data_IF_481565475987
#
_entry.id   IF_481565475987
#
_cell.length_a   1.000
_cell.length_b   1.000
_cell.length_c   1.000
_cell.angle_alpha   90.00
_cell.angle_beta   90.00
_cell.angle_gamma   90.00
#
_symmetry.space_group_name_H-M   'P 1'
#
loop_
_entity.id
_entity.type
_entity.pdbx_description
1 polymer ?
#
# COMPACT_ATOMS: atom_id res chain seq x y z
N UNK A 1 -12.79 8.92 -17.30
CA UNK A 1 -13.00 8.87 -18.88
C UNK A 1 -12.12 8.23 -19.49
N UNK A 2 -12.23 6.54 -20.13
CA UNK A 2 -11.00 5.70 -20.07
C UNK A 2 -10.01 6.46 -20.85
N UNK A 3 -8.48 6.82 -20.43
CA UNK A 3 -7.54 6.80 -21.17
C UNK A 3 -6.40 5.42 -21.68
N UNK A 4 -6.34 4.60 -22.78
CA UNK A 4 -5.56 4.06 -22.69
C UNK A 4 -4.64 4.02 -24.02
N UNK A 5 -3.37 3.62 -23.26
CA UNK A 5 -2.13 3.80 -24.09
C UNK A 5 -2.17 2.79 -25.29
N UNK A 6 -2.86 1.36 -25.26
CA UNK A 6 -2.38 0.83 -26.35
C UNK A 6 -0.99 -0.19 -26.11
N UNK A 7 -0.96 -0.79 -27.37
CA UNK A 7 0.01 -1.19 -27.63
C UNK A 7 1.88 -0.18 -27.42
N UNK A 8 2.47 -0.83 -26.93
CA UNK A 8 4.04 -0.39 -26.62
C UNK A 8 4.16 -0.24 -24.91
N UNK A 9 5.18 0.83 -24.84
CA UNK A 9 5.35 1.09 -23.47
C UNK A 9 4.45 2.44 -23.43
N UNK A 10 4.02 3.05 -22.32
CA UNK A 10 2.46 3.94 -22.46
C UNK A 10 2.88 4.89 -21.08
N UNK A 11 3.00 6.23 -21.18
CA UNK A 11 3.26 6.95 -19.35
C UNK A 11 1.88 7.76 -19.84
N UNK A 12 1.42 7.79 -18.70
CA UNK A 12 0.36 9.48 -18.41
C UNK A 12 0.68 9.75 -16.64
N UNK A 13 1.18 11.32 -17.26
CA UNK A 13 1.66 12.26 -16.44
C UNK A 13 0.20 13.42 -16.07
N UNK A 14 0.64 13.34 -14.80
CA UNK A 14 -0.90 13.93 -13.96
C UNK A 14 -0.44 15.51 -13.86
N UNK A 15 -0.84 16.24 -14.39
CA UNK A 15 0.01 17.88 -14.10
C UNK A 15 -0.59 18.42 -13.42
N UNK A 16 -1.56 18.09 -12.16
CA UNK A 16 -2.29 18.52 -10.82
C UNK A 16 -2.13 17.80 -9.87
N UNK A 17 -1.83 18.42 -8.80
CA UNK A 17 -2.11 17.35 -7.29
C UNK A 17 -3.79 17.31 -7.03
N UNK A 18 -3.71 15.93 -6.02
CA UNK A 18 -5.31 16.27 -5.64
C UNK A 18 -6.54 14.84 -7.00
N UNK A 19 -5.16 13.83 -7.31
CA UNK A 19 -5.76 13.21 -8.48
C UNK A 19 -6.33 12.13 -7.98
N UNK A 20 -7.34 10.92 -8.27
CA UNK A 20 -7.66 10.09 -8.12
C UNK A 20 -7.89 9.25 -9.13
N UNK A 21 -7.50 8.05 -9.04
CA UNK A 21 -7.08 7.40 -10.68
C UNK A 21 -7.44 5.94 -10.15
N UNK A 22 -8.25 4.92 -11.03
CA UNK A 22 -8.62 3.73 -10.64
C UNK A 22 -8.28 3.24 -12.44
N UNK A 23 -7.31 2.43 -11.92
CA UNK A 23 -7.16 1.17 -13.00
C UNK A 23 -7.99 0.24 -13.50
N UNK A 24 -8.28 0.10 -14.66
CA UNK A 24 -9.45 -0.47 -15.28
C UNK A 24 -10.83 0.40 -15.71
N UNK A 25 -11.00 1.51 -15.14
CA UNK A 25 -11.88 2.67 -14.91
C UNK A 25 -11.30 4.10 -15.64
N UNK A 26 -10.16 4.34 -14.80
CA UNK A 26 -9.94 5.56 -15.56
C UNK A 26 -8.82 5.42 -16.34
N UNK A 27 -7.89 4.77 -16.63
CA UNK A 27 -6.89 4.40 -17.02
C UNK A 27 -7.07 2.51 -17.71
N UNK A 28 -6.13 2.28 -18.70
CA UNK A 28 -5.97 0.63 -19.00
C UNK A 28 -4.44 0.89 -20.37
N UNK A 29 -3.66 -0.42 -20.13
CA UNK A 29 -2.52 -0.50 -20.97
C UNK A 29 -1.72 0.91 -20.57
N UNK A 30 -1.50 1.19 -19.23
CA UNK A 30 -0.26 2.38 -19.09
C UNK A 30 0.79 1.93 -18.37
N UNK A 31 1.78 1.83 -18.89
CA UNK A 31 2.96 0.94 -17.88
C UNK A 31 3.23 1.90 -16.91
N UNK A 32 3.26 3.65 -17.32
CA UNK A 32 3.65 4.24 -15.98
C UNK A 32 2.90 5.25 -16.06
N UNK A 33 2.21 5.34 -14.71
CA UNK A 33 1.52 6.69 -14.02
C UNK A 33 2.47 7.76 -13.24
N UNK A 34 2.70 8.74 -13.62
CA UNK A 34 3.19 9.63 -12.68
C UNK A 34 2.31 11.03 -12.48
N UNK A 35 2.17 11.04 -10.91
CA UNK A 35 1.80 11.96 -10.54
C UNK A 35 2.52 13.55 -9.82
N UNK A 36 1.59 14.96 -9.46
CA UNK A 36 2.22 15.55 -8.94
C UNK A 36 1.76 16.33 -8.04
N UNK A 37 2.08 16.12 -6.74
CA UNK A 37 1.82 16.51 -5.19
C UNK A 37 1.39 15.20 -4.67
N UNK A 38 -0.06 15.28 -4.01
CA UNK A 38 -0.54 14.59 -3.26
C UNK A 38 -1.56 13.57 -4.37
N UNK A 39 -1.82 12.20 -4.37
CA UNK A 39 -2.73 11.67 -5.22
C UNK A 39 -3.11 10.35 -4.64
N UNK A 40 -4.16 9.95 -5.15
CA UNK A 40 -4.56 8.47 -4.83
C UNK A 40 -4.65 7.18 -5.80
N UNK A 41 -4.48 6.27 -5.84
CA UNK A 41 -4.14 5.25 -7.15
C UNK A 41 -5.22 3.82 -6.07
N UNK A 42 -6.03 3.44 -7.20
CA UNK A 42 -7.24 2.52 -6.60
C UNK A 42 -6.17 1.55 -7.44
N UNK A 43 -6.23 -0.02 -7.38
CA UNK A 43 -6.30 -1.19 -8.71
C UNK A 43 -7.01 -1.51 -9.25
N UNK A 44 -7.06 -2.37 -9.96
CA UNK A 44 -7.81 -3.02 -10.56
C UNK A 44 -8.81 -4.30 -10.07
N UNK A 45 -9.89 -4.68 -10.03
CA UNK A 45 -10.81 -5.61 -8.72
C UNK A 45 -10.56 -6.92 -9.09
N UNK A 46 -9.10 -7.16 -9.90
CA UNK A 46 -8.30 -8.36 -9.31
C UNK A 46 -7.51 -8.79 -8.65
N UNK A 47 -7.05 -9.84 -8.09
CA UNK A 47 -5.79 -10.21 -7.52
C UNK A 47 -4.39 -9.08 -7.94
N UNK A 48 -4.11 -8.42 -6.84
CA UNK A 48 -3.08 -7.22 -7.26
C UNK A 48 -2.41 -7.39 -5.95
N UNK A 49 -0.68 -7.12 -6.37
CA UNK A 49 0.53 -7.22 -5.78
C UNK A 49 0.97 -5.72 -5.87
N UNK A 50 1.10 -4.88 -4.26
CA UNK A 50 1.32 -3.95 -4.57
C UNK A 50 3.47 -3.40 -4.30
N UNK A 51 4.41 -3.12 -4.71
CA UNK A 51 5.98 -3.72 -4.65
C UNK A 51 5.91 -2.13 -4.09
N UNK A 52 6.14 -1.27 -3.12
CA UNK A 52 6.23 -0.05 -2.97
C UNK A 52 8.01 -0.13 -2.06
N UNK A 53 8.50 0.61 -3.21
CA UNK A 53 10.55 0.59 -3.37
C UNK A 53 10.74 1.59 -2.98
N UNK A 54 10.27 3.01 -2.82
CA UNK A 54 10.60 4.68 -2.72
C UNK A 54 9.45 4.93 -2.52
N UNK A 55 9.96 6.27 -2.17
CA UNK A 55 9.08 7.02 -1.35
C UNK A 55 7.80 7.79 -2.36
N UNK A 56 6.54 7.29 -1.68
CA UNK A 56 4.84 7.44 -2.65
C UNK A 56 5.11 6.84 -4.31
N UNK A 57 5.82 5.49 -4.34
CA UNK A 57 6.07 4.80 -5.70
C UNK A 57 6.64 3.24 -5.48
N UNK A 58 6.25 2.56 -6.45
CA UNK A 58 5.77 1.00 -7.08
C UNK A 58 6.02 0.83 -7.93
N UNK A 59 5.47 -0.79 -8.05
CA UNK A 59 4.76 -1.42 -9.35
C UNK A 59 3.72 -1.66 -8.55
N UNK A 60 3.04 -2.06 -9.32
CA UNK A 60 1.35 -3.21 -9.43
C UNK A 60 1.10 -4.05 -10.19
N UNK A 61 1.70 -5.30 -9.61
CA UNK A 61 1.40 -6.60 -10.73
C UNK A 61 -0.21 -7.32 -10.26
N UNK A 62 -0.96 -6.89 -11.73
CA UNK A 62 -2.44 -7.32 -11.30
C UNK A 62 -2.54 -9.18 -11.53
N UNK A 63 -1.48 -10.16 -11.63
CA UNK A 63 -1.84 -11.07 -12.04
C UNK A 63 -2.13 -11.08 -13.44
N UNK A 64 -2.24 -10.10 -14.71
CA UNK A 64 -1.54 -10.50 -15.41
C UNK A 64 -0.12 -9.74 -16.16
N UNK A 65 0.05 -9.51 -17.08
CA UNK A 65 1.23 -9.58 -18.22
C UNK A 65 1.90 -7.92 -17.88
N UNK A 66 1.09 -7.09 -16.96
CA UNK A 66 1.18 -5.71 -17.26
C UNK A 66 1.28 -5.24 -16.11
N UNK A 67 2.45 -4.84 -15.85
CA UNK A 67 2.94 -4.52 -14.39
C UNK A 67 2.67 -3.07 -14.58
N UNK A 68 2.14 -2.11 -13.77
CA UNK A 68 1.68 -0.39 -13.94
C UNK A 68 2.69 0.19 -12.63
N UNK A 69 3.92 0.48 -13.05
CA UNK A 69 4.60 1.60 -12.58
C UNK A 69 3.82 2.70 -12.06
N UNK A 70 4.29 3.63 -10.77
CA UNK A 70 3.28 3.99 -9.95
C UNK A 70 4.52 5.06 -9.62
N UNK A 71 4.06 6.98 -9.92
CA UNK A 71 5.19 8.10 -9.12
C UNK A 71 4.32 8.68 -8.51
N UNK A 72 4.99 9.26 -6.93
CA UNK A 72 3.77 9.88 -6.44
C UNK A 72 2.52 10.03 -6.32
N UNK A 73 2.13 8.45 -5.54
CA UNK A 73 0.55 8.33 -5.26
C UNK A 73 1.22 8.11 -3.76
N UNK A 74 0.42 8.94 -2.67
CA UNK A 74 0.45 8.83 -1.60
C UNK A 74 -0.67 7.91 -0.83
N UNK A 75 -1.47 7.66 -1.39
CA UNK A 75 -2.83 7.27 -1.30
C UNK A 75 -2.79 6.10 -1.85
N UNK A 76 -2.74 4.62 -1.31
CA UNK A 76 -3.18 3.34 -2.39
C UNK A 76 -4.18 2.16 -1.79
N UNK A 77 -5.24 2.40 -2.61
CA UNK A 77 -6.72 1.49 -2.43
C UNK A 77 -6.04 0.36 -3.46
N UNK A 78 -6.29 -1.67 -2.63
CA UNK A 78 -6.40 -2.29 -3.33
C UNK A 78 -7.93 -2.50 -4.18
N UNK A 79 -8.33 -3.71 -4.94
CA UNK A 79 -9.59 -3.60 -5.67
C UNK A 79 -10.43 -4.46 -4.58
N UNK A 80 -11.33 -5.25 -5.53
CA UNK A 80 -12.00 -6.45 -4.54
C UNK A 80 -11.96 -7.43 -4.14
N UNK A 81 -10.55 -7.78 -5.08
CA UNK A 81 -9.88 -9.28 -4.42
C UNK A 81 -8.91 -9.39 -3.49
N UNK A 82 -8.52 -10.42 -3.50
CA UNK A 82 -6.99 -10.32 -2.37
C UNK A 82 -5.79 -8.89 -3.19
N UNK A 83 -5.29 -8.37 -2.12
CA UNK A 83 -4.28 -7.05 -2.50
C UNK A 83 -3.00 -7.60 -1.44
N UNK A 84 -1.91 -7.86 -1.89
CA UNK A 84 -0.69 -7.76 -1.35
C UNK A 84 0.26 -6.47 -1.15
N UNK A 85 0.26 -5.95 -0.26
CA UNK A 85 1.32 -5.19 -0.32
C UNK A 85 2.49 -4.93 0.62
N UNK A 86 3.90 -4.99 -0.14
CA UNK A 86 4.84 -5.28 0.20
C UNK A 86 5.65 -4.01 0.34
N UNK A 87 6.47 -3.52 1.35
CA UNK A 87 7.20 -2.28 1.99
C UNK A 87 8.67 -2.86 1.63
N UNK A 88 9.18 -2.29 0.80
CA UNK A 88 10.30 -2.46 0.36
C UNK A 88 11.44 -1.32 1.51
N UNK A 89 12.45 -1.61 1.79
CA UNK A 89 13.84 -1.31 2.47
C UNK A 89 13.56 0.47 2.63
N UNK A 90 13.30 1.30 1.30
CA UNK A 90 13.27 2.35 1.49
C UNK A 90 11.62 3.11 0.76
N UNK A 91 10.59 1.96 0.79
CA UNK A 91 9.42 2.81 0.10
C UNK A 91 8.88 3.14 1.68
N UNK A 92 7.99 4.12 1.61
CA UNK A 92 6.71 4.72 2.07
C UNK A 92 5.66 5.26 1.64
N UNK A 93 4.67 5.34 2.35
CA UNK A 93 3.31 5.58 1.53
C UNK A 93 2.53 6.00 3.08
N UNK A 94 1.86 7.05 2.51
CA UNK A 94 0.88 7.73 3.69
C UNK A 94 -0.17 7.25 3.71
N UNK A 95 -0.87 6.49 2.91
CA UNK A 95 -2.39 5.54 3.40
C UNK A 95 -1.75 4.55 2.85
N UNK A 96 -2.80 3.30 3.34
CA UNK A 96 -2.60 2.08 2.73
C UNK A 96 -4.33 1.77 2.93
N UNK A 97 -5.22 1.41 1.86
CA UNK A 97 -6.50 0.75 1.95
C UNK A 97 -6.33 -0.57 1.14
N UNK A 98 -7.13 -1.91 1.82
CA UNK A 98 -7.18 -3.30 1.22
C UNK A 98 -7.88 -2.92 -0.21
N UNK A 99 -9.13 -2.35 0.42
CA UNK A 99 -10.09 -2.55 -1.10
C UNK A 99 -11.38 -2.64 -0.02
N UNK A 100 -13.07 -2.09 -0.82
CA UNK A 100 -13.87 -2.70 -0.65
C UNK A 100 -14.58 -4.12 -0.78
N UNK A 101 -13.31 -4.68 -1.15
CA UNK A 101 -13.57 -6.15 -2.07
C UNK A 101 -14.22 -7.57 -0.27
N UNK A 102 -14.40 -8.40 -0.92
CA UNK A 102 -13.96 -9.97 -0.53
C UNK A 102 -12.76 -10.11 0.12
N UNK A 103 -12.16 -10.07 -0.33
CA UNK A 103 -10.22 -10.08 -0.57
C UNK A 103 -9.90 -10.27 0.97
N UNK A 104 -9.10 -11.10 0.76
CA UNK A 104 -8.20 -11.22 2.31
C UNK A 104 -6.65 -10.19 1.48
N UNK A 105 -6.53 -9.36 2.63
CA UNK A 105 -5.28 -8.72 1.96
C UNK A 105 -4.32 -8.64 3.46
N UNK A 106 -3.18 -8.04 2.27
CA UNK A 106 -1.77 -8.56 2.89
C UNK A 106 -0.92 -7.19 3.20
N UNK A 107 -0.09 -7.17 4.63
CA UNK A 107 0.79 -5.99 4.18
C UNK A 107 1.97 -6.51 5.41
N UNK A 108 3.08 -6.75 4.67
CA UNK A 108 4.16 -7.28 4.45
C UNK A 108 5.79 -5.68 5.42
N UNK A 109 5.76 -5.74 6.20
CA UNK A 109 6.73 -4.93 6.89
C UNK A 109 7.90 -5.14 6.00
N UNK A 110 8.80 -4.08 6.20
CA UNK A 110 10.20 -4.12 6.06
C UNK A 110 11.29 -5.06 6.30
N UNK A 111 11.96 -6.06 5.35
CA UNK A 111 12.21 -6.99 6.42
C UNK A 111 14.00 -6.56 6.75
N UNK A 112 14.36 -7.78 7.78
CA UNK A 112 15.76 -7.46 8.30
C UNK A 112 15.78 -6.02 9.19
N UNK A 113 14.88 -5.12 9.44
CA UNK A 113 15.05 -4.06 10.47
C UNK A 113 14.05 -4.54 11.51
N UNK A 114 13.71 -3.75 12.80
CA UNK A 114 12.54 -4.04 13.65
C UNK A 114 11.66 -3.27 13.36
N UNK A 115 10.22 -3.66 13.42
CA UNK A 115 9.16 -3.12 12.85
C UNK A 115 8.44 -2.63 14.39
N UNK A 116 8.00 -1.54 14.57
CA UNK A 116 6.49 -1.33 15.03
C UNK A 116 5.52 -1.45 14.75
N UNK A 117 4.23 -2.00 15.11
CA UNK A 117 2.86 -1.74 14.61
C UNK A 117 2.22 -1.43 15.23
N UNK A 118 1.60 -0.38 15.00
CA UNK A 118 1.02 0.81 16.14
C UNK A 118 -0.57 0.57 15.70
N UNK A 119 -1.59 -0.04 16.38
CA UNK A 119 -3.12 0.19 16.19
C UNK A 119 -3.83 0.97 17.16
N UNK A 120 -4.46 2.25 17.04
CA UNK A 120 -5.24 3.28 17.56
C UNK A 120 -6.31 2.94 17.20
N UNK A 121 -7.49 3.60 17.95
CA UNK A 121 -8.85 3.90 17.23
C UNK A 121 -9.14 4.11 16.57
N UNK A 122 -8.60 5.48 15.76
CA UNK A 122 -8.10 6.31 14.98
C UNK A 122 -7.39 6.01 13.61
N UNK A 123 -6.33 5.31 13.69
CA UNK A 123 -5.66 5.22 13.20
C UNK A 123 -4.76 4.04 13.38
N UNK A 124 -4.17 3.12 12.22
CA UNK A 124 -3.01 1.90 12.44
C UNK A 124 -1.67 2.27 11.18
N UNK A 125 -0.56 2.54 12.11
CA UNK A 125 0.29 2.67 11.06
C UNK A 125 1.35 1.76 11.31
N UNK A 126 2.54 2.17 10.51
CA UNK A 126 3.99 1.04 11.08
C UNK A 126 5.23 1.62 10.81
N UNK A 127 5.98 1.32 12.17
CA UNK A 127 7.38 2.50 12.05
C UNK A 127 8.52 1.21 11.87
N UNK A 128 9.69 2.00 11.38
CA UNK A 128 10.74 1.15 11.88
C UNK A 128 11.77 1.86 13.09
N UNK A 129 11.95 0.88 14.11
CA UNK A 129 12.73 1.15 15.31
C UNK A 129 14.01 1.60 14.97
N UNK A 130 14.74 2.55 15.52
CA UNK A 130 16.06 3.04 14.90
C UNK A 130 17.07 2.83 15.98
N UNK A 131 16.47 2.69 17.16
CA UNK A 131 16.93 3.33 18.51
C UNK A 131 18.70 2.72 18.45
N UNK A 132 19.57 4.46 18.69
CA UNK A 132 19.09 5.02 19.45
C UNK A 132 18.95 6.20 18.54
N UNK A 133 18.60 5.87 17.35
CA UNK A 133 18.14 7.15 16.20
C UNK A 133 16.69 7.15 16.53
N UNK A 134 16.24 8.36 15.75
CA UNK A 134 14.69 8.19 14.86
C UNK A 134 14.02 7.07 14.98
N UNK A 135 12.88 6.93 14.98
CA UNK A 135 12.40 5.93 14.65
C UNK A 135 11.53 6.69 13.04
N UNK A 136 11.39 5.64 12.43
CA UNK A 136 11.16 5.85 10.85
C UNK A 136 9.58 5.63 10.87
N UNK A 137 8.54 7.01 10.41
CA UNK A 137 7.24 6.39 9.88
C UNK A 137 7.17 6.17 8.63
N UNK A 138 6.85 4.77 8.07
CA UNK A 138 6.78 4.40 6.75
C UNK A 138 4.99 4.10 6.26
N UNK A 139 4.39 3.64 7.22
CA UNK A 139 3.18 3.54 6.95
C UNK A 139 2.64 5.00 7.31
N UNK A 140 1.98 5.61 6.97
CA UNK A 140 1.24 6.63 7.41
C UNK A 140 -0.23 6.63 8.06
N UNK A 141 -0.86 5.56 7.50
CA UNK A 141 -2.01 4.85 8.20
C UNK A 141 -2.21 3.76 7.25
N UNK A 142 -2.97 2.54 7.97
CA UNK A 142 -3.82 1.19 6.95
C UNK A 142 -4.86 1.03 7.76
N UNK A 143 -5.85 0.36 7.09
CA UNK A 143 -6.93 0.05 6.95
C UNK A 143 -7.25 -1.23 6.22
N UNK A 144 -8.75 -1.90 6.07
CA UNK A 144 -8.89 -3.28 5.76
C UNK A 144 -7.88 -4.07 5.29
N UNK A 145 -6.76 -4.52 5.62
CA UNK A 145 -6.11 -5.60 6.14
C UNK A 145 -6.51 -6.61 7.09
N UNK A 146 -6.35 -7.54 6.62
CA UNK A 146 -6.68 -9.20 7.44
C UNK A 146 -5.37 -9.63 7.70
N UNK A 147 -4.30 -9.46 6.72
CA UNK A 147 -2.76 -10.62 7.10
C UNK A 147 -1.70 -9.51 7.40
N UNK A 148 -0.90 -9.44 8.54
CA UNK A 148 0.06 -8.34 8.71
C UNK A 148 1.15 -9.52 9.13
N UNK A 149 2.00 -9.27 7.83
CA UNK A 149 3.28 -10.01 7.93
C UNK A 149 4.39 -9.33 8.28
N UNK A 150 5.25 -10.29 9.54
CA UNK A 150 6.30 -9.27 10.09
C UNK A 150 7.83 -8.94 9.14
N UNK A 151 8.26 -8.36 9.32
CA UNK A 151 9.87 -8.07 8.62
C UNK A 151 10.58 -8.56 9.13
N UNK A 152 10.64 -9.13 10.39
CA UNK A 152 11.62 -9.73 11.05
C UNK A 152 11.17 -10.63 12.33
N UNK A 153 11.70 -11.49 12.68
CA UNK A 153 11.72 -12.67 14.19
C UNK A 153 11.22 -11.70 15.80
N UNK A 154 10.40 -11.62 16.20
CA UNK A 154 9.99 -10.90 17.55
C UNK A 154 9.89 -9.65 17.19
N UNK A 155 8.67 -8.86 16.30
CA UNK A 155 8.44 -7.57 16.25
C UNK A 155 6.95 -7.71 17.30
N UNK A 156 6.69 -6.60 17.37
CA UNK A 156 5.46 -6.32 18.35
C UNK A 156 4.80 -5.38 17.97
N UNK A 157 3.29 -5.40 18.41
CA UNK A 157 2.40 -4.38 18.03
C UNK A 157 2.24 -3.67 19.30
N UNK A 158 2.34 -2.44 19.30
CA UNK A 158 1.58 -1.32 20.15
C UNK A 158 -0.13 -1.52 19.61
N UNK A 159 -0.60 -1.59 20.83
CA UNK A 159 -2.03 -2.36 21.09
C UNK A 159 -2.75 -1.07 22.30
N UNK A 160 -1.26 -0.36 22.80
CA UNK A 160 -2.37 0.33 24.27
C UNK A 160 -3.28 1.57 23.82
N UNK A 161 -3.22 2.21 22.61
CA UNK A 161 -3.95 2.95 22.48
C UNK A 161 -5.38 2.95 21.84
N UNK A 162 -5.92 1.43 21.93
CA UNK A 162 -7.21 1.00 21.24
C UNK A 162 -8.36 0.93 22.96
N UNK A 163 -9.13 1.63 22.75
CA UNK A 163 -10.48 2.35 23.57
C UNK A 163 -11.19 0.44 23.97
N UNK A 164 -11.12 -0.38 22.67
CA UNK A 164 -11.99 -1.72 22.79
C UNK A 164 -11.15 -2.86 23.12
N UNK A 165 -12.02 -3.85 22.95
CA UNK A 165 -11.85 -5.43 23.66
C UNK A 165 -10.64 -5.91 21.90
N UNK A 166 -10.06 -6.26 22.41
CA UNK A 166 -9.06 -7.24 21.79
C UNK A 166 -9.59 -8.45 21.72
N UNK A 167 -9.85 -8.68 20.13
CA UNK A 167 -10.42 -10.14 20.29
C UNK A 167 -9.46 -10.93 19.16
N UNK A 168 -8.22 -11.90 19.83
CA UNK A 168 -7.33 -12.56 19.38
C UNK A 168 -7.66 -13.75 18.74
N UNK A 169 -8.52 -13.80 17.64
CA UNK A 169 -8.94 -15.44 16.79
C UNK A 169 -7.82 -16.05 16.61
N UNK A 170 -7.63 -17.04 17.10
CA UNK A 170 -6.59 -18.21 16.85
C UNK A 170 -5.59 -17.56 16.34
N UNK A 171 -4.27 -17.96 17.53
CA UNK A 171 -2.98 -18.16 16.39
C UNK A 171 -3.10 -19.84 16.80
N UNK A 172 -3.06 -20.58 15.16
CA UNK A 172 -2.94 -21.98 14.96
C UNK A 172 -1.60 -22.28 14.53
#
# INVERSE_FOLDING_TARGET
>A
GLISGGAGLDSLTLSTANQAVVIGADISAIETVTGTGSNALTASNMVNTWVINATNQGVINDSTVNEVNFVNFNELTGGTANDDFIIGASGNVDTLIGGDGTGVDSLSARTGVINTWIFTDTKSSLMQDNDPAADELYVGDFSGIETYITGNTNEWADVSALSGDIEASSYV
#
